data_IF_845970100604
#
_entry.id   IF_845970100604
#
_cell.length_a   1.000
_cell.length_b   1.000
_cell.length_c   1.000
_cell.angle_alpha   90.00
_cell.angle_beta   90.00
_cell.angle_gamma   90.00
#
_symmetry.space_group_name_H-M   'P 1'
#
loop_
_entity.id
_entity.type
_entity.pdbx_description
1 polymer ?
#
# COMPACT_ATOMS: atom_id res chain seq x y z
N UNK A 1 0.55 -39.79 39.58
CA UNK A 1 0.01 -40.99 38.80
C UNK A 1 1.64 -40.50 37.50
N UNK A 2 2.81 -41.28 37.71
CA UNK A 2 3.65 -40.96 37.30
C UNK A 2 4.00 -41.49 35.38
N UNK A 3 3.24 -40.82 34.49
CA UNK A 3 4.01 -41.56 33.29
C UNK A 3 5.41 -41.34 32.80
N UNK A 4 6.42 -42.65 32.56
CA UNK A 4 7.12 -42.11 31.77
C UNK A 4 7.50 -41.80 30.40
N UNK A 5 8.25 -41.03 29.99
CA UNK A 5 8.47 -40.61 28.18
C UNK A 5 9.91 -40.36 27.98
N UNK A 6 10.26 -40.30 27.05
CA UNK A 6 11.70 -40.17 26.70
C UNK A 6 11.30 -40.00 25.26
N UNK A 7 11.91 -39.20 24.45
CA UNK A 7 12.26 -38.79 22.83
C UNK A 7 13.38 -39.19 22.68
N UNK A 8 13.35 -39.62 21.34
CA UNK A 8 15.11 -40.77 21.37
C UNK A 8 15.08 -40.54 19.41
N UNK A 9 16.06 -39.09 18.92
CA UNK A 9 16.48 -38.92 19.87
C UNK A 9 16.00 -37.78 20.58
N UNK A 10 16.77 -37.08 21.44
CA UNK A 10 16.02 -35.62 22.21
C UNK A 10 16.10 -34.14 21.22
N UNK A 11 16.78 -34.62 20.42
CA UNK A 11 16.96 -32.88 19.29
C UNK A 11 17.22 -33.73 17.51
N UNK A 12 16.37 -32.93 16.96
CA UNK A 12 16.48 -33.77 15.79
C UNK A 12 16.88 -32.69 14.69
N UNK A 13 17.12 -32.45 13.20
CA UNK A 13 17.77 -31.74 12.68
C UNK A 13 16.70 -32.44 11.52
N UNK A 14 16.06 -31.27 10.49
CA UNK A 14 15.62 -31.57 9.28
C UNK A 14 15.51 -30.21 8.27
N UNK A 15 15.78 -31.10 6.82
CA UNK A 15 15.70 -29.97 5.72
C UNK A 15 13.85 -29.84 5.44
N UNK A 16 14.17 -28.66 4.95
CA UNK A 16 12.96 -27.91 4.34
C UNK A 16 12.84 -28.42 2.88
N UNK A 17 11.16 -29.19 2.95
CA UNK A 17 10.84 -30.17 1.83
C UNK A 17 11.46 -31.61 2.05
N UNK A 18 12.00 -32.11 3.23
CA UNK A 18 12.44 -33.28 3.41
C UNK A 18 11.64 -33.89 5.01
N UNK A 19 12.12 -34.51 5.33
CA UNK A 19 11.40 -35.33 6.30
C UNK A 19 12.06 -35.86 7.36
N UNK A 20 12.34 -35.90 8.99
CA UNK A 20 12.57 -36.42 10.00
C UNK A 20 11.74 -37.33 11.02
N UNK A 21 12.49 -38.08 11.92
CA UNK A 21 12.01 -39.16 12.29
C UNK A 21 12.27 -39.19 13.90
N UNK A 22 11.10 -38.90 15.15
CA UNK A 22 11.55 -39.12 16.56
C UNK A 22 10.82 -39.99 17.10
N UNK A 23 11.24 -40.82 17.85
CA UNK A 23 10.74 -41.66 18.66
C UNK A 23 10.09 -41.66 19.83
N UNK A 24 9.16 -41.13 19.82
CA UNK A 24 8.21 -41.43 21.74
C UNK A 24 8.38 -42.78 21.96
N UNK A 25 9.05 -42.94 23.21
CA UNK A 25 9.02 -44.03 23.96
C UNK A 25 8.12 -43.77 25.62
N UNK A 26 7.19 -44.44 25.74
CA UNK A 26 5.81 -44.33 26.92
C UNK A 26 6.01 -45.16 27.70
N UNK A 27 6.13 -45.43 28.86
CA UNK A 27 5.91 -46.54 29.71
C UNK A 27 4.83 -46.09 30.88
N UNK A 28 3.84 -46.68 30.90
CA UNK A 28 2.55 -46.66 32.35
C UNK A 28 3.29 -46.97 33.40
N UNK A 29 3.04 -46.01 34.26
CA UNK A 29 3.39 -46.78 35.65
C UNK A 29 2.51 -47.02 36.60
N UNK A 30 1.42 -46.56 36.18
CA UNK A 30 0.25 -47.11 36.87
C UNK A 30 -0.10 -48.77 37.18
N UNK A 31 -0.85 -48.76 37.77
CA UNK A 31 -1.91 -50.42 38.05
C UNK A 31 -3.14 -50.87 37.67
N UNK A 32 -3.50 -50.36 36.71
CA UNK A 32 -4.84 -50.15 35.70
C UNK A 32 -3.81 -50.16 34.25
N UNK A 33 -4.66 -50.96 33.39
CA UNK A 33 -4.43 -50.47 32.13
C UNK A 33 -5.32 -49.12 31.56
N UNK A 34 -4.73 -48.30 30.56
CA UNK A 34 -4.83 -47.12 29.94
C UNK A 34 -4.37 -47.22 28.33
N UNK A 35 -4.89 -46.13 27.95
CA UNK A 35 -5.44 -45.71 26.59
C UNK A 35 -4.95 -44.53 26.48
N UNK A 36 -3.62 -43.90 25.97
CA UNK A 36 -3.32 -43.07 25.37
C UNK A 36 -2.94 -42.28 24.37
N UNK A 37 -3.63 -40.67 24.27
CA UNK A 37 -4.08 -39.87 23.14
C UNK A 37 -2.86 -39.39 22.88
N UNK A 38 -2.00 -39.28 21.49
CA UNK A 38 -1.37 -38.15 21.54
C UNK A 38 -1.62 -37.20 20.29
N UNK A 39 -1.14 -35.45 20.76
CA UNK A 39 -1.22 -34.65 19.70
C UNK A 39 -0.33 -33.81 19.81
N UNK A 40 0.52 -33.65 18.89
CA UNK A 40 1.27 -32.78 18.41
C UNK A 40 0.96 -31.30 19.19
N UNK A 41 1.79 -30.13 19.47
CA UNK A 41 1.34 -28.87 20.07
C UNK A 41 2.62 -27.79 19.93
N UNK A 42 1.96 -26.93 19.37
CA UNK A 42 3.09 -25.83 19.02
C UNK A 42 3.28 -25.31 17.29
N UNK A 43 4.04 -24.66 17.03
CA UNK A 43 3.95 -23.84 15.73
C UNK A 43 4.21 -24.84 14.21
N UNK A 44 5.21 -25.81 15.18
CA UNK A 44 5.48 -27.40 14.31
C UNK A 44 4.50 -28.38 13.74
N UNK A 45 3.11 -28.25 14.74
CA UNK A 45 2.25 -29.04 14.66
C UNK A 45 1.28 -29.68 13.31
N UNK A 46 1.50 -28.62 12.30
CA UNK A 46 0.94 -28.60 10.96
C UNK A 46 1.44 -29.70 9.89
N UNK A 47 3.13 -29.55 10.49
CA UNK A 47 3.81 -30.64 9.91
C UNK A 47 4.38 -31.49 10.63
N UNK A 48 3.46 -32.08 11.44
CA UNK A 48 3.95 -33.38 12.27
C UNK A 48 2.59 -34.52 12.46
N UNK A 49 3.37 -36.17 12.18
CA UNK A 49 2.33 -36.80 12.09
C UNK A 49 2.69 -37.83 13.43
N UNK A 50 2.18 -38.24 13.92
CA UNK A 50 1.58 -39.12 14.75
C UNK A 50 1.23 -40.26 14.83
N UNK A 51 2.08 -41.50 15.05
CA UNK A 51 1.53 -42.92 14.61
C UNK A 51 2.25 -43.74 15.43
N UNK A 52 1.31 -44.53 16.65
CA UNK A 52 0.24 -44.37 16.21
C UNK A 52 -0.60 -43.57 16.91
N UNK A 53 -1.60 -42.61 16.76
CA UNK A 53 -2.43 -41.69 17.62
C UNK A 53 -3.13 -41.81 19.14
N UNK A 54 -3.07 -43.42 19.19
CA UNK A 54 -4.17 -43.86 20.33
C UNK A 54 -3.34 -45.41 20.47
N UNK A 55 -2.35 -45.69 21.83
CA UNK A 55 -1.23 -46.35 22.54
C UNK A 55 -2.49 -47.47 23.52
N UNK A 56 -2.95 -48.55 23.81
CA UNK A 56 -2.54 -48.66 24.41
C UNK A 56 -2.19 -49.78 25.47
N UNK A 57 -1.87 -49.47 26.75
CA UNK A 57 -0.72 -49.81 27.51
C UNK A 57 -1.08 -50.66 28.85
N UNK A 58 -0.30 -52.05 29.14
CA UNK A 58 -0.63 -52.39 30.68
C UNK A 58 0.07 -52.09 31.57
N UNK A 59 -0.30 -52.23 32.41
CA UNK A 59 0.89 -51.65 34.00
C UNK A 59 2.27 -52.26 33.88
N UNK A 60 3.23 -50.93 33.93
CA UNK A 60 4.62 -51.57 33.57
C UNK A 60 5.10 -51.76 32.14
N UNK A 61 4.55 -51.44 31.44
CA UNK A 61 4.61 -52.06 29.68
C UNK A 61 5.09 -50.89 29.37
N UNK A 62 6.33 -50.75 28.59
CA UNK A 62 6.27 -49.57 27.67
C UNK A 62 6.16 -49.67 26.03
N UNK A 63 5.42 -48.43 26.17
CA UNK A 63 5.21 -48.48 24.20
C UNK A 63 6.12 -47.73 23.28
N UNK A 64 5.97 -47.44 21.98
CA UNK A 64 6.68 -46.44 21.26
C UNK A 64 5.82 -46.33 20.11
N UNK A 65 5.86 -44.58 19.82
CA UNK A 65 5.24 -43.72 19.10
C UNK A 65 5.71 -43.10 18.03
N UNK A 66 5.86 -42.91 16.91
CA UNK A 66 6.82 -42.63 15.71
C UNK A 66 6.35 -41.04 15.54
N UNK A 67 6.75 -40.09 15.71
CA UNK A 67 6.63 -38.27 15.36
C UNK A 67 7.58 -38.58 14.23
N UNK A 68 6.75 -38.04 13.12
CA UNK A 68 7.40 -37.87 11.70
C UNK A 68 7.55 -36.05 11.34
N UNK A 69 8.03 -35.45 11.31
CA UNK A 69 8.36 -34.44 11.14
C UNK A 69 8.80 -33.87 9.45
N UNK A 70 8.08 -33.18 8.74
CA UNK A 70 7.77 -32.86 7.29
C UNK A 70 7.63 -31.11 7.15
N UNK A 71 8.60 -30.28 7.36
CA UNK A 71 8.43 -29.16 7.11
C UNK A 71 8.30 -28.53 5.76
N UNK A 72 7.27 -27.92 5.25
CA UNK A 72 7.22 -27.93 3.52
C UNK A 72 8.92 -26.99 3.30
N UNK A 73 8.87 -26.59 2.00
CA UNK A 73 9.77 -26.17 1.56
C UNK A 73 9.39 -24.63 0.99
N UNK A 74 8.93 -23.72 2.38
CA UNK A 74 8.50 -22.45 2.06
C UNK A 74 9.06 -21.99 3.65
N UNK A 75 9.03 -20.23 3.02
CA UNK A 75 9.75 -19.53 4.43
C UNK A 75 8.86 -19.79 5.57
N UNK A 76 7.89 -20.20 5.74
CA UNK A 76 7.16 -20.64 6.69
C UNK A 76 7.97 -21.34 7.91
N UNK A 77 8.60 -22.56 7.19
CA UNK A 77 9.49 -23.18 7.83
C UNK A 77 10.65 -22.71 8.87
N UNK A 78 10.65 -21.68 9.78
CA UNK A 78 11.53 -20.78 9.83
C UNK A 78 12.73 -21.36 11.04
N UNK A 79 13.94 -21.25 9.89
CA UNK A 79 15.32 -21.39 10.33
C UNK A 79 16.07 -21.67 11.71
N UNK A 80 16.55 -22.71 12.01
CA UNK A 80 17.25 -22.94 13.47
C UNK A 80 15.85 -23.87 14.08
N UNK A 81 16.34 -24.00 15.56
CA UNK A 81 15.38 -24.43 16.69
C UNK A 81 13.83 -24.33 16.42
N UNK A 82 13.63 -24.81 16.43
CA UNK A 82 11.86 -24.78 16.77
C UNK A 82 11.55 -26.23 17.63
N UNK A 83 10.96 -25.56 19.33
CA UNK A 83 10.56 -26.84 20.41
C UNK A 83 9.43 -26.89 19.46
N UNK A 84 9.00 -28.22 19.83
CA UNK A 84 7.94 -28.84 19.91
C UNK A 84 7.74 -29.89 21.18
N UNK A 85 6.21 -29.95 21.20
CA UNK A 85 5.90 -30.73 22.06
C UNK A 85 4.66 -31.85 21.86
N UNK A 86 4.46 -32.53 22.62
CA UNK A 86 3.50 -33.99 22.50
C UNK A 86 2.46 -34.21 23.34
N UNK A 87 2.14 -33.50 23.55
CA UNK A 87 0.38 -33.98 24.68
C UNK A 87 -0.27 -35.52 24.48
N UNK A 88 0.28 -35.71 25.47
CA UNK A 88 -0.41 -36.91 25.60
C UNK A 88 -1.38 -36.99 27.04
N UNK A 89 -2.52 -37.55 26.05
CA UNK A 89 -3.76 -37.39 27.68
C UNK A 89 -4.47 -38.83 27.44
N UNK A 90 -4.03 -39.22 29.41
CA UNK A 90 -4.54 -40.89 29.24
C UNK A 90 -6.42 -40.42 28.82
N UNK A 91 -6.99 -41.49 28.93
CA UNK A 91 -8.37 -41.86 28.99
C UNK A 91 -8.98 -42.17 30.26
N UNK A 92 -8.74 -42.80 30.99
CA UNK A 92 -9.24 -43.15 32.74
C UNK A 92 -8.77 -41.50 33.52
N UNK A 93 -7.97 -40.96 33.20
CA UNK A 93 -7.51 -39.75 33.82
C UNK A 93 -6.87 -39.17 32.85
N UNK A 94 -8.25 -38.34 32.37
CA UNK A 94 -8.18 -37.13 31.65
C UNK A 94 -7.05 -35.55 32.38
N UNK A 95 -7.13 -35.72 33.21
CA UNK A 95 -6.65 -34.32 34.23
C UNK A 95 -4.98 -35.05 34.69
N UNK A 96 -4.39 -36.04 34.01
CA UNK A 96 -2.80 -36.41 34.37
C UNK A 96 -2.37 -36.40 32.60
N UNK A 97 -2.45 -35.01 32.63
CA UNK A 97 -1.91 -34.61 30.77
C UNK A 97 -0.25 -34.68 31.09
N UNK A 98 0.46 -35.21 30.41
CA UNK A 98 1.92 -34.89 30.10
C UNK A 98 2.08 -34.42 29.08
N UNK A 99 3.53 -33.89 29.10
CA UNK A 99 3.35 -32.87 27.98
C UNK A 99 5.32 -32.98 27.67
N UNK A 100 5.71 -34.06 27.04
CA UNK A 100 7.23 -34.24 26.37
C UNK A 100 7.38 -32.79 25.59
N UNK A 101 8.71 -32.24 25.79
CA UNK A 101 9.35 -31.06 24.75
C UNK A 101 10.48 -31.75 24.21
N UNK A 102 10.59 -31.17 22.91
CA UNK A 102 11.65 -31.96 22.04
C UNK A 102 12.21 -30.56 21.32
N UNK A 103 12.90 -30.63 20.46
CA UNK A 103 13.48 -29.33 19.84
C UNK A 103 14.29 -29.77 18.45
N UNK A 104 13.23 -29.53 17.52
CA UNK A 104 13.57 -30.06 16.14
C UNK A 104 14.40 -28.62 15.55
N UNK A 105 15.80 -29.33 14.66
CA UNK A 105 16.13 -27.90 13.90
C UNK A 105 16.12 -28.04 12.54
N UNK A 106 15.64 -26.69 11.44
CA UNK A 106 15.18 -26.56 10.97
C UNK A 106 16.29 -26.15 10.09
N UNK A 107 17.08 -26.93 9.19
CA UNK A 107 17.85 -26.41 8.43
C UNK A 107 17.87 -25.11 7.36
N UNK A 108 18.51 -24.01 6.96
CA UNK A 108 18.48 -22.42 6.38
C UNK A 108 18.18 -23.12 4.91
N UNK A 109 16.99 -22.72 4.12
CA UNK A 109 17.44 -22.73 2.60
C UNK A 109 16.96 -21.56 2.22
N UNK A 110 17.59 -20.80 1.49
CA UNK A 110 18.28 -19.50 0.64
C UNK A 110 17.28 -19.87 -0.93
N UNK A 111 16.17 -19.25 -0.84
CA UNK A 111 15.60 -18.74 -2.66
C UNK A 111 15.22 -16.94 -2.97
N UNK A 112 15.67 -16.78 -3.81
CA UNK A 112 15.63 -15.40 -4.31
C UNK A 112 15.10 -15.14 -5.80
N UNK A 113 13.94 -14.22 -5.71
CA UNK A 113 13.58 -14.20 -7.53
C UNK A 113 13.31 -12.52 -6.95
N UNK A 114 14.26 -11.92 -7.94
CA UNK A 114 14.40 -10.66 -8.50
C UNK A 114 13.40 -10.71 -10.01
N UNK A 115 12.46 -9.13 -9.85
CA UNK A 115 12.01 -9.15 -11.13
C UNK A 115 11.97 -7.21 -10.86
N UNK A 116 11.81 -6.66 -12.66
CA UNK A 116 11.61 -4.93 -12.75
C UNK A 116 9.96 -5.13 -13.26
N UNK A 117 9.75 -4.03 -12.77
CA UNK A 117 8.70 -3.79 -12.75
C UNK A 117 8.67 -1.81 -13.09
N UNK A 118 8.16 -1.42 -13.94
CA UNK A 118 8.03 -2.30 -15.26
C UNK A 118 9.57 -2.85 -16.01
N UNK A 119 9.53 -4.29 -16.37
CA UNK A 119 10.43 -4.37 -17.28
C UNK A 119 11.13 -3.55 -18.51
N UNK A 120 10.11 -2.75 -18.91
CA UNK A 120 10.23 -1.60 -20.05
C UNK A 120 10.43 -0.14 -19.66
N UNK A 121 11.16 0.71 -19.22
CA UNK A 121 10.97 2.35 -19.11
C UNK A 121 11.17 2.96 -20.44
N UNK A 122 10.37 4.10 -20.39
CA UNK A 122 10.07 5.27 -21.81
C UNK A 122 10.78 6.44 -21.04
N UNK A 123 11.73 7.30 -21.39
CA UNK A 123 11.96 8.61 -20.79
C UNK A 123 12.89 9.18 -22.21
N UNK A 124 12.94 10.58 -21.75
CA UNK A 124 13.67 11.38 -22.58
C UNK A 124 15.28 11.84 -21.40
N UNK A 125 15.04 12.39 -20.54
CA UNK A 125 16.31 12.25 -19.58
C UNK A 125 16.07 11.17 -18.64
N UNK A 126 15.68 10.50 -18.15
CA UNK A 126 15.68 9.40 -16.50
C UNK A 126 14.74 8.38 -17.06
N UNK A 127 14.99 7.40 -16.67
CA UNK A 127 14.26 6.14 -16.58
C UNK A 127 13.89 5.52 -15.09
N UNK A 128 12.92 4.81 -14.83
CA UNK A 128 12.46 4.88 -13.32
C UNK A 128 11.70 3.56 -13.01
N UNK A 129 12.75 2.55 -13.13
CA UNK A 129 11.94 0.86 -12.96
C UNK A 129 12.37 0.83 -11.62
N UNK A 130 11.49 0.13 -10.91
CA UNK A 130 11.16 -0.74 -9.71
C UNK A 130 12.09 -1.78 -9.87
N UNK A 131 13.31 -2.43 -8.93
CA UNK A 131 13.06 -3.69 -8.52
C UNK A 131 12.57 -4.61 -7.37
N UNK A 132 12.19 -5.60 -7.78
CA UNK A 132 11.01 -6.26 -6.88
C UNK A 132 12.21 -7.26 -6.44
N UNK A 133 12.94 -7.85 -5.34
CA UNK A 133 13.35 -8.82 -4.27
C UNK A 133 12.29 -9.21 -3.71
N UNK A 134 12.36 -10.51 -3.83
CA UNK A 134 11.18 -11.76 -3.21
C UNK A 134 12.19 -12.65 -2.42
N UNK A 135 12.37 -12.43 -0.94
CA UNK A 135 13.05 -13.69 -0.44
C UNK A 135 12.04 -14.85 -0.15
N UNK A 136 12.20 -16.17 -1.18
CA UNK A 136 11.19 -16.87 -0.54
C UNK A 136 11.79 -18.52 0.07
N UNK A 137 12.92 -17.87 0.95
CA UNK A 137 14.27 -18.65 1.25
C UNK A 137 13.43 -18.55 3.14
N UNK A 138 13.33 -19.40 3.99
CA UNK A 138 13.02 -19.23 5.07
C UNK A 138 14.40 -18.55 6.26
N UNK A 139 15.31 -17.90 6.00
CA UNK A 139 16.19 -17.37 6.25
C UNK A 139 16.31 -16.00 5.66
N UNK A 140 16.43 -15.06 6.91
CA UNK A 140 16.99 -13.47 6.32
C UNK A 140 17.45 -13.13 5.52
N UNK A 141 17.42 -12.50 3.97
CA UNK A 141 18.13 -11.76 3.40
C UNK A 141 18.97 -11.08 2.97
N UNK A 142 20.21 -10.92 3.13
CA UNK A 142 21.04 -10.08 3.02
C UNK A 142 21.57 -9.46 1.71
N UNK A 143 21.40 -8.98 0.72
CA UNK A 143 22.01 -8.81 -0.58
C UNK A 143 22.21 -6.78 -0.93
N UNK A 144 23.08 -6.87 -1.60
CA UNK A 144 23.36 -5.38 -2.29
C UNK A 144 22.71 -5.32 -4.11
N UNK A 145 22.63 -4.53 -4.27
CA UNK A 145 21.76 -4.03 -5.76
C UNK A 145 22.62 -3.16 -6.22
N UNK A 146 23.26 -3.48 -7.48
CA UNK A 146 24.18 -2.43 -8.29
C UNK A 146 23.44 -2.83 -9.84
N UNK A 147 23.60 -1.53 -10.44
CA UNK A 147 23.59 -1.84 -11.64
C UNK A 147 24.65 -2.40 -12.78
N UNK A 148 24.65 -2.31 -13.72
CA UNK A 148 25.20 -2.73 -15.05
C UNK A 148 24.81 -3.08 -16.18
N UNK A 149 25.68 -2.13 -16.94
CA UNK A 149 25.17 -2.50 -18.23
C UNK A 149 26.88 -3.02 -19.27
N UNK A 150 26.67 -3.39 -20.70
CA UNK A 150 27.84 -3.90 -21.65
C UNK A 150 28.85 -3.20 -22.26
N UNK A 151 28.33 -1.21 -22.19
CA UNK A 151 28.40 -0.03 -23.12
C UNK A 151 28.26 1.12 -22.35
N UNK A 152 28.59 1.20 -20.97
CA UNK A 152 28.30 2.33 -20.44
C UNK A 152 27.43 3.54 -20.05
N UNK A 153 26.34 3.19 -21.20
CA UNK A 153 25.99 3.94 -21.72
C UNK A 153 24.60 4.85 -20.61
N UNK A 154 24.35 4.02 -19.49
CA UNK A 154 23.84 4.70 -18.56
C UNK A 154 24.31 4.77 -16.97
N UNK A 155 23.56 5.75 -16.30
CA UNK A 155 24.20 5.98 -14.79
C UNK A 155 23.32 5.68 -14.39
N UNK A 156 23.22 4.90 -12.99
CA UNK A 156 22.75 3.93 -11.70
C UNK A 156 22.58 4.96 -10.95
N UNK A 157 21.33 5.06 -10.22
CA UNK A 157 21.01 5.83 -9.15
C UNK A 157 20.05 4.79 -8.18
N UNK A 158 20.01 3.94 -7.07
CA UNK A 158 19.87 2.75 -6.73
C UNK A 158 19.41 3.45 -5.27
N UNK A 159 18.07 2.99 -4.44
CA UNK A 159 17.71 3.62 -3.22
C UNK A 159 16.79 2.60 -2.95
N UNK A 160 16.78 1.96 -1.53
CA UNK A 160 18.12 1.33 -1.13
C UNK A 160 19.50 0.65 -2.09
N UNK A 161 20.74 1.01 -1.80
CA UNK A 161 21.89 -0.26 -2.78
C UNK A 161 22.09 -1.37 -1.94
N UNK A 162 21.46 -1.36 -0.62
CA UNK A 162 21.65 -2.55 0.26
C UNK A 162 20.54 -3.24 0.80
N UNK A 163 20.25 -3.98 1.01
CA UNK A 163 18.25 -4.58 0.74
C UNK A 163 19.00 -5.63 2.32
N UNK A 164 17.89 -5.87 3.75
CA UNK A 164 17.70 -7.07 4.41
C UNK A 164 16.05 -7.19 4.34
N UNK A 165 15.36 -8.67 4.12
CA UNK A 165 14.41 -9.30 3.69
C UNK A 165 14.21 -10.14 4.58
N UNK A 166 13.09 -9.80 4.82
CA UNK A 166 12.95 -11.16 5.88
C UNK A 166 12.45 -12.31 5.42
N UNK A 167 12.41 -13.59 5.68
CA UNK A 167 11.21 -14.53 5.06
C UNK A 167 9.90 -14.61 4.71
N UNK A 168 9.65 -14.80 3.60
CA UNK A 168 8.89 -14.62 2.93
C UNK A 168 8.02 -12.94 2.84
N UNK A 169 9.35 -12.32 2.64
CA UNK A 169 9.40 -11.00 2.05
C UNK A 169 9.34 -9.85 1.11
N UNK A 170 8.99 -8.79 0.61
CA UNK A 170 10.29 -8.88 -0.70
C UNK A 170 10.54 -6.95 -0.04
N UNK A 171 11.37 -6.57 -0.92
CA UNK A 171 11.83 -5.01 -1.10
C UNK A 171 11.91 -4.47 -2.39
N UNK A 172 11.57 -3.96 -2.31
CA UNK A 172 11.56 -2.83 -3.69
C UNK A 172 12.67 -1.87 -3.49
N UNK A 173 13.89 -1.94 -4.55
CA UNK A 173 14.56 -1.19 -4.56
C UNK A 173 14.07 0.32 -6.14
N UNK A 174 13.96 1.20 -5.26
CA UNK A 174 13.58 2.23 -6.65
C UNK A 174 15.19 2.83 -7.20
N UNK A 175 14.86 2.65 -8.72
CA UNK A 175 15.98 2.54 -9.42
C UNK A 175 15.70 3.93 -10.68
N UNK A 176 16.84 4.79 -10.60
CA UNK A 176 16.90 5.66 -11.59
C UNK A 176 17.58 5.90 -12.64
N UNK A 177 17.78 5.45 -13.95
CA UNK A 177 18.15 5.46 -15.01
C UNK A 177 18.57 6.66 -16.07
N UNK A 178 19.86 7.54 -16.08
CA UNK A 178 19.82 8.56 -16.67
C UNK A 178 20.98 8.25 -17.82
N UNK A 179 20.54 8.51 -18.88
CA UNK A 179 21.45 8.42 -20.35
C UNK A 179 22.44 8.99 -20.22
N UNK A 180 23.87 8.63 -20.10
CA UNK A 180 24.67 9.98 -20.35
C UNK A 180 25.20 10.59 -21.89
N UNK A 181 24.42 10.21 -22.74
CA UNK A 181 24.28 11.03 -24.04
C UNK A 181 22.58 11.48 -24.19
N UNK A 182 22.71 12.53 -24.51
CA UNK A 182 21.22 13.06 -24.74
C UNK A 182 20.90 13.22 -26.40
N UNK A 183 19.84 12.71 -26.71
CA UNK A 183 19.13 12.93 -27.92
C UNK A 183 18.05 13.92 -28.32
N UNK A 184 19.36 14.61 -28.84
CA UNK A 184 18.23 16.41 -29.12
C UNK A 184 17.53 16.21 -29.88
N UNK A 185 17.33 15.69 -31.43
CA UNK A 185 16.99 15.19 -32.15
C UNK A 185 17.07 14.09 -33.03
N UNK A 186 15.82 13.45 -33.24
CA UNK A 186 15.90 11.43 -33.55
C UNK A 186 15.15 11.08 -33.59
N UNK A 187 15.16 9.64 -33.60
CA UNK A 187 14.34 8.47 -33.43
C UNK A 187 14.51 8.09 -31.93
N UNK A 188 13.53 7.35 -31.43
CA UNK A 188 13.68 6.71 -29.97
C UNK A 188 15.00 5.15 -30.01
N UNK A 189 16.06 5.54 -29.00
CA UNK A 189 17.11 4.50 -29.10
C UNK A 189 16.57 3.12 -28.14
N UNK A 190 16.74 2.07 -27.83
CA UNK A 190 17.01 1.32 -26.98
C UNK A 190 18.18 1.03 -26.16
N UNK A 191 18.27 0.81 -25.25
CA UNK A 191 19.22 1.22 -24.01
C UNK A 191 19.24 -0.35 -23.06
N UNK A 192 19.44 -1.66 -23.60
CA UNK A 192 19.37 -2.37 -22.83
C UNK A 192 20.23 -2.22 -21.03
N UNK A 193 19.70 -2.80 -19.80
CA UNK A 193 20.53 -2.75 -18.84
C UNK A 193 20.42 -3.78 -17.91
N UNK A 194 21.32 -4.01 -17.05
CA UNK A 194 20.93 -5.32 -15.98
C UNK A 194 21.21 -4.60 -14.56
N UNK A 195 20.38 -5.18 -13.73
CA UNK A 195 20.23 -4.88 -12.19
C UNK A 195 21.41 -6.32 -11.79
N UNK A 196 22.21 -6.42 -10.61
CA UNK A 196 22.48 -7.34 -10.23
C UNK A 196 22.41 -7.40 -8.31
N UNK A 197 21.36 -8.57 -8.39
CA UNK A 197 21.58 -8.81 -6.85
C UNK A 197 22.72 -9.33 -6.12
N UNK A 198 23.36 -9.27 -5.75
CA UNK A 198 24.74 -9.70 -5.08
C UNK A 198 24.44 -10.39 -3.85
N UNK A 199 24.52 -11.43 -3.59
CA UNK A 199 24.77 -12.12 -2.11
C UNK A 199 25.76 -12.41 -1.92
N UNK A 200 26.67 -12.74 -0.54
CA UNK A 200 27.80 -12.94 0.25
C UNK A 200 27.89 -14.64 -0.47
N UNK A 201 29.10 -14.63 -0.75
CA UNK A 201 29.40 -16.13 -1.31
C UNK A 201 28.55 -16.71 -2.28
N UNK A 202 27.94 -15.70 -3.12
CA UNK A 202 27.08 -16.49 -4.38
C UNK A 202 27.28 -15.72 -5.47
N UNK A 203 27.29 -16.55 -6.73
CA UNK A 203 27.01 -15.67 -7.99
C UNK A 203 25.65 -14.43 -7.86
N UNK A 204 26.01 -13.49 -8.50
CA UNK A 204 25.20 -12.22 -8.71
C UNK A 204 23.89 -12.67 -9.68
N UNK A 205 22.54 -12.87 -9.24
CA UNK A 205 21.44 -12.65 -9.88
C UNK A 205 21.58 -11.45 -10.61
N UNK A 206 21.06 -11.65 -12.04
CA UNK A 206 21.17 -10.63 -13.05
C UNK A 206 19.69 -10.52 -13.54
N UNK A 207 19.04 -9.69 -13.85
CA UNK A 207 17.73 -9.16 -13.98
C UNK A 207 17.90 -7.63 -14.84
N UNK A 208 17.47 -8.48 -16.53
CA UNK A 208 17.50 -7.84 -17.46
C UNK A 208 16.53 -6.81 -17.88
N UNK A 209 16.30 -5.12 -18.24
CA UNK A 209 15.69 -4.64 -18.68
C UNK A 209 16.05 -3.61 -19.84
N UNK A 210 14.87 -3.16 -20.63
CA UNK A 210 15.24 -1.75 -21.73
C UNK A 210 14.81 -0.75 -21.17
N UNK A 211 15.64 0.30 -21.19
CA UNK A 211 15.21 1.66 -20.98
C UNK A 211 15.30 2.39 -22.79
N UNK A 212 14.24 2.46 -23.47
CA UNK A 212 13.84 3.16 -24.40
C UNK A 212 14.04 4.68 -24.03
N UNK A 213 15.06 5.47 -24.57
CA UNK A 213 15.12 6.88 -24.61
C UNK A 213 14.74 7.43 -25.62
N UNK A 214 14.01 8.33 -25.75
CA UNK A 214 13.06 9.44 -26.55
C UNK A 214 14.01 10.40 -26.72
N UNK A 215 14.15 10.69 -28.25
CA UNK A 215 14.14 12.12 -28.50
C UNK A 215 13.82 13.43 -27.59
N UNK A 216 14.27 14.45 -27.39
CA UNK A 216 13.90 15.85 -26.88
C UNK A 216 12.97 16.87 -27.90
N UNK A 217 13.56 16.42 -28.75
CA UNK A 217 12.48 17.33 -30.10
C UNK A 217 12.35 16.01 -30.89
N UNK A 218 10.67 16.55 -31.69
CA UNK A 218 10.91 16.29 -33.12
C UNK A 218 12.00 16.99 -34.05
N UNK A 219 12.10 15.76 -35.12
CA UNK A 219 13.36 16.08 -36.14
C UNK A 219 12.55 17.48 -37.18
N UNK A 220 11.06 17.50 -37.19
CA UNK A 220 10.90 18.84 -38.45
C UNK A 220 11.10 19.88 -37.67
N UNK A 221 11.47 19.81 -36.31
CA UNK A 221 11.65 21.13 -35.38
C UNK A 221 12.95 22.07 -35.89
N UNK A 222 13.50 20.89 -36.10
CA UNK A 222 15.25 21.55 -36.06
C UNK A 222 15.06 22.23 -37.65
N UNK A 223 14.20 21.23 -38.77
CA UNK A 223 14.36 21.97 -39.83
C UNK A 223 13.44 23.18 -39.68
N UNK A 224 12.35 23.52 -39.38
CA UNK A 224 11.58 24.62 -38.96
C UNK A 224 12.59 25.34 -38.61
N UNK A 225 13.48 25.65 -37.48
CA UNK A 225 13.79 26.31 -36.93
C UNK A 225 15.42 26.77 -37.96
N UNK A 226 15.94 25.90 -38.36
CA UNK A 226 16.69 25.88 -39.52
C UNK A 226 16.26 27.18 -40.60
N UNK A 227 15.04 26.86 -41.21
CA UNK A 227 14.56 27.83 -42.25
C UNK A 227 14.15 28.78 -41.32
N UNK A 228 13.62 29.17 -40.77
CA UNK A 228 12.95 30.50 -39.72
C UNK A 228 14.38 31.16 -39.07
N UNK A 229 15.42 30.65 -38.84
CA UNK A 229 16.60 31.32 -38.92
C UNK A 229 17.33 32.04 -40.17
N UNK A 230 17.11 30.92 -41.44
CA UNK A 230 17.78 31.76 -42.46
C UNK A 230 16.99 32.41 -43.28
N UNK A 231 15.41 32.66 -42.98
CA UNK A 231 14.34 33.69 -43.08
C UNK A 231 14.69 35.04 -42.56
N UNK A 232 15.14 34.92 -40.89
CA UNK A 232 15.37 36.22 -40.43
C UNK A 232 16.57 36.64 -40.58
N UNK A 233 17.56 35.90 -41.15
CA UNK A 233 19.19 36.66 -41.33
C UNK A 233 18.80 37.06 -42.85
N UNK A 234 18.06 36.52 -43.48
CA UNK A 234 17.93 37.29 -45.28
C UNK A 234 16.99 38.53 -44.68
N UNK A 235 16.14 38.24 -43.98
CA UNK A 235 14.97 39.78 -43.70
C UNK A 235 16.08 40.84 -43.06
N UNK A 236 16.99 40.23 -42.09
CA UNK A 236 18.07 41.34 -41.69
C UNK A 236 18.53 42.00 -42.77
N UNK A 237 19.29 41.29 -43.67
CA UNK A 237 19.59 41.52 -44.71
C UNK A 237 18.92 42.42 -45.74
N UNK A 238 18.16 42.22 -45.97
CA UNK A 238 17.07 43.45 -46.84
C UNK A 238 17.28 44.49 -46.06
N UNK A 239 16.47 44.23 -45.11
CA UNK A 239 16.12 45.59 -44.01
C UNK A 239 17.50 47.07 -43.52
N UNK A 240 18.59 46.31 -44.19
CA UNK A 240 20.25 46.51 -44.09
C UNK A 240 20.10 47.32 -45.79
N UNK A 241 19.81 46.22 -46.62
CA UNK A 241 20.38 47.14 -47.86
C UNK A 241 19.32 47.92 -48.22
N UNK A 242 17.85 47.87 -48.04
CA UNK A 242 16.95 48.74 -48.27
C UNK A 242 16.35 49.52 -46.98
N UNK A 243 17.29 50.57 -46.87
CA UNK A 243 17.04 51.64 -45.91
C UNK A 243 15.46 52.03 -45.99
N UNK A 244 14.97 51.96 -45.08
CA UNK A 244 12.94 52.13 -44.94
C UNK A 244 13.05 53.65 -44.77
N UNK A 245 12.67 54.45 -46.15
CA UNK A 245 12.23 55.52 -46.72
C UNK A 245 10.44 55.47 -45.18
N UNK A 246 10.97 55.88 -44.09
CA UNK A 246 9.77 56.35 -42.97
C UNK A 246 8.87 57.37 -42.95
N UNK A 247 7.96 57.79 -43.88
CA UNK A 247 7.87 58.82 -44.45
C UNK A 247 6.50 59.02 -42.55
N UNK A 248 6.23 59.44 -42.09
CA UNK A 248 5.15 60.05 -41.06
C UNK A 248 4.34 60.40 -41.84
N UNK A 249 3.32 60.55 -42.11
CA UNK A 249 1.87 60.27 -42.42
C UNK A 249 0.85 61.05 -41.47
N UNK A 250 1.84 61.83 -40.43
CA UNK A 250 0.66 62.24 -38.86
C UNK A 250 0.79 64.34 -39.58
N UNK A 251 1.20 64.64 -40.67
CA UNK A 251 1.43 66.09 -41.25
C UNK A 251 0.49 66.52 -42.21
N UNK A 252 -0.24 65.36 -42.93
CA UNK A 252 -1.98 66.02 -43.85
C UNK A 252 -3.27 65.98 -43.21
N UNK A 253 -3.30 65.54 -41.74
CA UNK A 253 -4.62 65.19 -41.34
C UNK A 253 -4.92 66.57 -40.55
N UNK A 254 -4.36 67.81 -40.67
CA UNK A 254 -4.14 68.59 -39.68
C UNK A 254 -4.41 69.95 -40.19
N UNK A 255 -4.59 69.71 -41.46
CA UNK A 255 -4.78 71.37 -42.54
C UNK A 255 -6.36 70.96 -43.07
N UNK A 256 -7.13 69.90 -42.87
CA UNK A 256 -8.74 70.00 -43.59
C UNK A 256 -9.83 70.68 -42.07
N UNK A 257 -8.96 70.51 -41.16
CA UNK A 257 -10.29 70.73 -39.97
C UNK A 257 -10.48 72.00 -39.40
N UNK A 258 -9.53 73.34 -40.07
CA UNK A 258 -9.47 74.23 -39.65
C UNK A 258 -10.21 75.34 -40.72
N UNK A 259 -11.42 75.14 -40.70
CA UNK A 259 -12.34 76.34 -40.91
C UNK A 259 -13.95 75.91 -40.77
N UNK A 260 -14.20 76.50 -39.38
CA UNK A 260 -15.65 76.95 -39.04
C UNK A 260 -15.78 77.55 -38.01
N UNK A 261 -15.55 78.11 -37.01
CA UNK A 261 -16.42 79.00 -36.20
C UNK A 261 -16.15 79.86 -35.29
N UNK A 262 -16.34 81.04 -34.76
CA UNK A 262 -15.65 81.56 -34.42
C UNK A 262 -16.48 82.17 -33.19
N UNK A 263 -15.40 82.77 -32.30
CA UNK A 263 -15.55 82.79 -30.56
C UNK A 263 -16.73 83.26 -29.62
N UNK A 264 -16.78 82.91 -28.60
CA UNK A 264 -17.00 83.45 -27.49
C UNK A 264 -15.49 83.81 -25.89
N UNK A 265 -16.14 84.27 -25.47
CA UNK A 265 -15.26 84.74 -24.62
C UNK A 265 -15.24 84.05 -22.94
N UNK A 266 -13.71 84.21 -22.55
CA UNK A 266 -12.94 83.74 -21.05
C UNK A 266 -13.73 84.77 -19.88
N UNK A 267 -13.37 84.71 -18.27
CA UNK A 267 -12.48 84.27 -18.05
C UNK A 267 -11.93 83.51 -16.98
N UNK A 268 -11.14 82.97 -17.03
CA UNK A 268 -10.16 82.71 -15.53
C UNK A 268 -10.09 83.16 -14.14
N UNK A 269 -9.15 82.77 -13.42
CA UNK A 269 -8.77 81.48 -13.27
C UNK A 269 -8.85 80.98 -11.53
N UNK A 270 -7.90 79.92 -11.04
CA UNK A 270 -6.88 80.19 -10.07
C UNK A 270 -7.34 78.66 -9.02
N UNK A 271 -6.07 78.08 -8.70
CA UNK A 271 -5.38 76.71 -8.24
C UNK A 271 -4.53 77.28 -7.07
N UNK A 272 -3.95 76.82 -5.84
CA UNK A 272 -4.27 75.19 -5.32
C UNK A 272 -4.66 75.46 -3.61
N UNK A 273 -4.29 74.54 -3.36
CA UNK A 273 -4.02 74.03 -1.93
C UNK A 273 -4.37 72.84 -1.39
N UNK A 274 -4.05 72.02 -0.80
CA UNK A 274 -4.18 70.44 -0.34
C UNK A 274 -4.82 70.08 1.07
N UNK A 275 -4.22 69.31 1.85
CA UNK A 275 -5.79 68.51 2.24
C UNK A 275 -6.06 68.49 3.61
N UNK A 276 -6.70 67.48 4.14
CA UNK A 276 -6.05 66.60 5.26
C UNK A 276 -6.45 65.20 5.46
N UNK A 277 -6.00 63.93 6.26
CA UNK A 277 -5.82 62.46 6.58
C UNK A 277 -7.38 62.32 6.92
N UNK A 278 -7.05 60.41 6.65
CA UNK A 278 -7.46 59.70 8.21
C UNK A 278 -8.65 60.02 8.53
N UNK A 279 -9.48 58.68 8.81
CA UNK A 279 -10.27 57.78 9.92
C UNK A 279 -10.40 56.29 9.88
N UNK A 280 -9.95 55.47 10.23
CA UNK A 280 -11.05 54.14 10.49
C UNK A 280 -11.76 53.95 11.14
N UNK A 281 -11.85 52.64 11.56
CA UNK A 281 -13.23 51.55 11.72
C UNK A 281 -14.28 51.75 13.24
N UNK A 282 -15.61 51.77 12.94
CA UNK A 282 -16.21 51.57 14.32
C UNK A 282 -17.21 49.83 14.29
N UNK A 283 -16.37 49.61 15.58
CA UNK A 283 -16.48 48.20 16.36
C UNK A 283 -18.04 48.48 17.07
N UNK A 284 -19.02 47.66 17.13
CA UNK A 284 -20.14 47.71 17.97
C UNK A 284 -20.63 46.44 18.94
N UNK A 285 -20.34 46.09 19.47
CA UNK A 285 -21.27 45.29 20.95
C UNK A 285 -21.23 46.66 22.19
N UNK A 286 -21.92 45.94 23.24
CA UNK A 286 -22.13 45.04 23.34
C UNK A 286 -23.66 44.43 24.21
N UNK A 287 -23.70 43.31 25.03
CA UNK A 287 -24.26 42.54 26.28
C UNK A 287 -25.22 43.00 26.96
N UNK A 288 -26.36 42.53 27.13
CA UNK A 288 -26.89 42.08 28.83
C UNK A 288 -26.61 40.48 29.58
N UNK A 289 -27.25 40.83 30.32
CA UNK A 289 -26.96 39.27 31.31
C UNK A 289 -27.85 39.09 32.55
N UNK A 290 -27.19 37.79 32.98
CA UNK A 290 -28.62 37.49 34.13
C UNK A 290 -29.11 35.93 34.22
N UNK A 291 -28.93 35.08 34.22
CA UNK A 291 -28.45 34.44 35.48
C UNK A 291 -28.71 33.64 36.90
N UNK A 292 -28.88 32.51 36.73
CA UNK A 292 -28.91 31.71 38.00
C UNK A 292 -29.32 30.24 38.28
N UNK A 293 -28.90 28.91 38.55
CA UNK A 293 -29.67 28.24 38.49
C UNK A 293 -28.96 26.92 38.63
N UNK A 294 -28.09 26.96 39.77
CA UNK A 294 -27.18 25.11 40.19
C UNK A 294 -27.72 24.15 40.75
N UNK A 295 -27.10 23.27 40.66
CA UNK A 295 -27.42 21.98 41.65
C UNK A 295 -28.68 20.63 40.93
N UNK A 296 -27.57 19.61 40.99
CA UNK A 296 -26.52 18.85 40.91
C UNK A 296 -26.75 17.42 39.70
N UNK A 297 -25.74 17.06 39.07
CA UNK A 297 -25.78 15.65 37.98
C UNK A 297 -26.59 14.42 39.08
N UNK A 298 -27.22 13.77 37.77
CA UNK A 298 -27.10 12.10 38.02
C UNK A 298 -26.12 11.51 37.25
N UNK A 299 -24.98 10.63 37.83
CA UNK A 299 -23.36 9.72 37.52
C UNK A 299 -23.70 9.84 36.11
N UNK A 300 -22.35 9.45 35.87
CA UNK A 300 -22.70 8.72 34.04
C UNK A 300 -22.76 7.34 34.20
N UNK A 301 -23.36 6.91 33.58
CA UNK A 301 -24.20 5.73 33.39
C UNK A 301 -22.83 5.26 32.12
N UNK A 302 -22.11 4.31 32.40
CA UNK A 302 -20.98 3.63 31.35
C UNK A 302 -21.57 3.45 30.58
N UNK A 303 -21.44 4.23 29.41
CA UNK A 303 -21.68 4.04 28.14
C UNK A 303 -21.37 2.90 27.50
N UNK A 304 -21.76 1.83 27.24
CA UNK A 304 -21.57 1.08 26.44
C UNK A 304 -21.45 1.57 24.93
N UNK A 305 -19.31 1.08 24.81
CA UNK A 305 -19.14 1.79 23.43
C UNK A 305 -19.80 1.81 22.63
N UNK A 306 -20.57 2.89 21.79
CA UNK A 306 -21.10 3.47 20.74
C UNK A 306 -20.92 2.35 19.58
N UNK A 307 -21.37 1.83 19.15
CA UNK A 307 -20.94 0.28 17.97
C UNK A 307 -20.49 1.23 16.97
N UNK A 308 -19.55 1.03 16.43
CA UNK A 308 -18.93 1.62 15.01
C UNK A 308 -20.19 1.21 13.75
N UNK A 309 -20.67 0.33 13.89
CA UNK A 309 -21.35 -0.17 12.71
C UNK A 309 -23.04 -0.45 13.24
N UNK A 310 -23.87 -0.53 12.24
CA UNK A 310 -23.52 0.30 10.50
C UNK A 310 -22.73 2.01 11.23
N UNK A 311 -22.40 2.45 9.75
CA UNK A 311 -21.89 3.70 9.94
C UNK A 311 -22.37 4.35 8.42
N UNK A 312 -22.80 5.28 8.62
CA UNK A 312 -23.47 6.29 7.34
C UNK A 312 -22.41 7.42 7.41
N UNK A 313 -22.48 7.86 5.56
CA UNK A 313 -21.79 9.30 5.85
C UNK A 313 -20.45 9.60 5.79
N UNK A 314 -19.66 8.72 6.16
CA UNK A 314 -18.59 8.61 6.92
C UNK A 314 -17.16 8.85 5.92
N UNK A 315 -16.68 9.15 6.49
CA UNK A 315 -14.85 8.75 5.72
C UNK A 315 -14.19 8.20 5.70
N UNK A 316 -13.64 7.42 4.92
CA UNK A 316 -12.27 6.05 5.40
C UNK A 316 -11.03 7.09 5.08
N UNK A 317 -10.12 7.62 5.77
CA UNK A 317 -8.87 8.50 6.20
C UNK A 317 -7.79 7.36 6.52
N UNK A 318 -6.67 7.13 5.35
CA UNK A 318 -5.30 6.48 5.68
C UNK A 318 -5.14 7.13 6.68
N UNK A 319 -4.15 6.26 7.35
CA UNK A 319 -3.85 6.97 9.23
C UNK A 319 -2.05 7.13 8.66
N UNK A 320 -1.60 6.32 7.74
CA UNK A 320 -0.09 6.77 7.20
C UNK A 320 0.05 7.87 6.28
N UNK A 321 -0.73 8.16 4.90
CA UNK A 321 -1.01 8.81 4.10
C UNK A 321 -1.85 10.38 4.41
N UNK A 322 -2.53 9.97 5.40
CA UNK A 322 -3.70 11.29 5.58
C UNK A 322 -4.73 11.47 4.68
N UNK A 323 -4.64 10.82 3.65
CA UNK A 323 -5.57 10.67 2.58
C UNK A 323 -7.01 10.17 2.93
N UNK A 324 -8.02 10.52 1.87
CA UNK A 324 -9.09 9.57 1.85
C UNK A 324 -9.66 8.77 0.65
N UNK A 325 -10.50 8.19 1.02
CA UNK A 325 -10.98 6.84 0.53
C UNK A 325 -12.22 7.22 -0.50
N UNK A 326 -11.67 7.11 -1.96
CA UNK A 326 -12.13 8.47 -3.13
C UNK A 326 -12.29 7.68 -4.80
N UNK A 327 -13.50 8.11 -5.52
CA UNK A 327 -13.95 7.68 -6.56
C UNK A 327 -13.40 8.90 -7.53
N UNK A 328 -12.85 8.32 -8.69
CA UNK A 328 -11.86 9.31 -9.43
C UNK A 328 -13.10 10.55 -10.09
N UNK A 329 -12.77 11.67 -9.96
CA UNK A 329 -13.48 13.03 -10.01
C UNK A 329 -14.28 13.44 -8.71
N UNK A 330 -15.13 14.30 -8.99
CA UNK A 330 -15.79 14.97 -7.58
C UNK A 330 -17.33 14.28 -8.03
N UNK A 331 -17.63 13.91 -9.11
CA UNK A 331 -19.23 13.06 -9.49
C UNK A 331 -19.34 11.95 -9.34
N UNK A 332 -20.67 11.18 -9.63
CA UNK A 332 -20.92 9.85 -9.59
C UNK A 332 -19.39 9.02 -10.40
N UNK A 333 -19.28 7.92 -9.98
CA UNK A 333 -18.71 6.75 -10.38
C UNK A 333 -18.83 6.15 -11.41
N UNK A 334 -18.36 4.84 -11.53
CA UNK A 334 -18.82 4.28 -12.98
C UNK A 334 -18.77 2.85 -12.31
N UNK A 335 -19.41 1.84 -12.92
CA UNK A 335 -19.32 0.43 -12.67
C UNK A 335 -17.98 -0.08 -13.02
N UNK A 336 -17.29 -0.65 -12.30
CA UNK A 336 -15.45 -1.34 -12.39
C UNK A 336 -14.74 -0.02 -12.41
N UNK A 337 -15.37 0.78 -12.23
CA UNK A 337 -14.39 2.16 -11.34
C UNK A 337 -13.73 1.95 -10.68
N UNK A 338 -12.57 2.48 -10.75
CA UNK A 338 -11.19 2.29 -9.27
C UNK A 338 -11.69 2.84 -8.60
N UNK A 339 -11.60 2.64 -6.75
CA UNK A 339 -11.79 3.38 -5.52
C UNK A 339 -9.75 3.69 -6.13
N UNK A 340 -9.68 4.66 -5.12
CA UNK A 340 -8.20 5.65 -5.01
C UNK A 340 -8.40 6.20 -3.96
N UNK A 341 -7.11 6.63 -3.85
CA UNK A 341 -6.86 7.69 -2.47
C UNK A 341 -7.10 9.23 -3.22
N UNK A 342 -7.12 10.14 -2.47
CA UNK A 342 -7.21 11.33 -2.50
C UNK A 342 -7.60 12.35 -1.54
N UNK A 343 -6.94 13.76 -1.47
CA UNK A 343 -7.22 14.84 -0.43
C UNK A 343 -8.27 14.87 -0.02
N UNK A 344 -8.96 14.78 1.26
CA UNK A 344 -9.98 14.13 2.17
C UNK A 344 -11.07 15.54 1.93
N UNK A 345 -12.01 15.25 1.79
CA UNK A 345 -13.35 16.69 1.40
C UNK A 345 -14.44 15.59 2.16
N UNK A 346 -14.42 15.94 3.11
CA UNK A 346 -15.91 15.02 4.01
C UNK A 346 -17.21 16.15 3.62
N UNK A 347 -17.47 16.57 2.68
CA UNK A 347 -18.88 17.17 2.75
C UNK A 347 -19.24 16.33 1.10
N UNK A 348 -20.52 16.67 1.01
CA UNK A 348 -21.02 15.73 -0.12
C UNK A 348 -20.73 16.32 -1.74
N UNK A 349 -19.99 17.86 -1.85
CA UNK A 349 -19.51 18.16 -2.86
C UNK A 349 -18.82 16.96 -3.41
N UNK A 350 -18.02 16.66 -3.12
CA UNK A 350 -16.80 15.36 -3.30
C UNK A 350 -17.94 14.07 -3.08
N UNK A 351 -17.22 12.45 -3.80
CA UNK A 351 -17.97 11.43 -3.36
C UNK A 351 -16.83 10.50 -2.96
N UNK A 352 -16.14 11.23 -1.85
CA UNK A 352 -15.34 10.24 -0.38
C UNK A 352 -16.26 9.71 0.69
N UNK A 353 -17.40 10.10 0.03
CA UNK A 353 -18.50 9.71 1.66
C UNK A 353 -19.26 8.38 1.33
N UNK A 354 -18.76 7.28 2.20
CA UNK A 354 -19.02 5.80 2.49
C UNK A 354 -20.25 5.68 3.57
N UNK A 355 -21.06 4.53 3.17
CA UNK A 355 -21.52 4.05 4.10
C UNK A 355 -21.46 2.73 4.30
N UNK A 356 -21.24 2.00 5.43
CA UNK A 356 -20.33 0.62 6.29
C UNK A 356 -21.95 0.08 6.61
N UNK A 357 -22.59 -0.73 5.31
CA UNK A 357 -23.79 -1.45 5.83
C UNK A 357 -23.94 -2.71 5.70
N UNK A 358 -23.86 -3.24 7.37
CA UNK A 358 -23.94 -4.42 7.84
C UNK A 358 -24.58 -5.69 7.00
N UNK A 359 -24.66 -6.30 6.46
CA UNK A 359 -25.25 -7.44 5.77
C UNK A 359 -25.53 -8.58 6.63
N UNK A 360 -24.02 -9.12 7.48
CA UNK A 360 -24.28 -10.41 8.02
C UNK A 360 -24.39 -9.96 9.87
N UNK A 361 -24.85 -10.00 10.60
CA UNK A 361 -24.37 -9.90 11.88
C UNK A 361 -23.64 -10.98 12.21
N UNK A 362 -22.64 -10.63 13.04
CA UNK A 362 -21.60 -11.97 13.38
C UNK A 362 -21.15 -12.89 12.70
N UNK A 363 -21.09 -12.94 11.16
CA UNK A 363 -19.99 -13.47 10.19
C UNK A 363 -19.12 -13.94 9.92
N UNK A 364 -18.09 -12.78 10.79
CA UNK A 364 -17.24 -12.37 10.51
C UNK A 364 -16.19 -13.10 11.78
N UNK A 365 -14.67 -13.14 11.61
CA UNK A 365 -13.81 -13.50 12.73
C UNK A 365 -14.19 -13.24 14.20
N UNK A 366 -14.15 -14.02 15.39
CA UNK A 366 -14.38 -13.44 16.85
C UNK A 366 -15.79 -12.72 16.76
N UNK A 367 -16.75 -13.32 15.96
CA UNK A 367 -18.24 -13.01 15.87
C UNK A 367 -17.98 -11.05 15.36
N UNK A 368 -17.67 -10.81 14.47
CA UNK A 368 -17.24 -9.48 13.94
C UNK A 368 -18.50 -9.48 12.99
N UNK A 369 -19.33 -8.29 12.76
CA UNK A 369 -19.97 -7.91 11.86
C UNK A 369 -19.57 -7.88 10.21
N UNK A 370 -20.10 -8.42 9.50
CA UNK A 370 -19.86 -8.18 7.70
C UNK A 370 -20.53 -7.35 7.03
N UNK A 371 -19.85 -6.54 7.02
CA UNK A 371 -20.64 -5.39 5.85
C UNK A 371 -20.09 -5.47 4.65
N UNK A 372 -21.06 -4.35 3.82
CA UNK A 372 -20.73 -3.87 2.30
C UNK A 372 -20.12 -2.39 2.70
N UNK A 373 -18.83 -1.76 2.18
CA UNK A 373 -18.46 -0.46 1.98
C UNK A 373 -19.23 0.28 0.25
N UNK A 374 -20.47 1.38 0.76
CA UNK A 374 -20.97 1.31 -0.12
C UNK A 374 -20.97 2.98 -0.58
N UNK A 375 -20.62 3.32 -1.76
CA UNK A 375 -20.70 4.91 -1.74
C UNK A 375 -21.86 5.62 -2.17
N UNK A 376 -21.65 6.67 -1.11
CA UNK A 376 -22.85 7.70 -0.96
C UNK A 376 -23.60 8.27 -2.53
N UNK A 377 -22.59 8.91 -3.21
CA UNK A 377 -23.21 9.56 -4.00
C UNK A 377 -23.77 8.81 -5.17
N UNK A 378 -22.81 7.71 -5.93
CA UNK A 378 -22.91 7.24 -6.77
C UNK A 378 -23.83 5.29 -6.64
N UNK A 379 -23.41 5.19 -5.53
CA UNK A 379 -24.94 4.02 -4.56
C UNK A 379 -24.27 2.53 -5.21
N UNK A 380 -22.83 2.64 -5.60
CA UNK A 380 -22.14 1.61 -5.57
C UNK A 380 -21.18 0.86 -4.31
N UNK A 381 -20.79 -0.26 -4.91
CA UNK A 381 -20.39 -0.91 -3.36
C UNK A 381 -18.61 -1.30 -3.57
N UNK A 382 -17.54 -1.14 -2.57
CA UNK A 382 -16.25 -1.77 -2.99
C UNK A 382 -16.52 -3.07 -3.22
N UNK A 383 -15.64 -3.49 -4.35
CA UNK A 383 -15.55 -5.02 -4.69
C UNK A 383 -14.95 -5.61 -5.53
N UNK A 384 -14.27 -6.82 -5.89
CA UNK A 384 -13.13 -7.15 -5.95
C UNK A 384 -13.82 -7.88 -7.42
N UNK A 385 -12.93 -8.28 -8.46
CA UNK A 385 -12.89 -8.55 -9.34
C UNK A 385 -13.77 -10.38 -9.27
N UNK A 386 -14.94 -10.38 -10.09
CA UNK A 386 -15.56 -11.80 -10.11
C UNK A 386 -16.46 -11.99 -8.41
N UNK A 387 -16.91 -13.18 -8.22
CA UNK A 387 -17.82 -13.36 -7.17
C UNK A 387 -16.63 -14.07 -6.07
N UNK A 388 -15.20 -14.90 -6.07
CA UNK A 388 -14.64 -15.18 -5.58
C UNK A 388 -13.23 -14.20 -4.02
N UNK A 389 -12.82 -15.83 -3.74
CA UNK A 389 -11.36 -14.97 -2.70
C UNK A 389 -10.26 -14.58 -4.35
N UNK A 390 -9.92 -13.26 -3.92
CA UNK A 390 -8.73 -12.89 -4.73
C UNK A 390 -7.83 -12.39 -4.44
N UNK A 391 -6.43 -12.67 -5.31
CA UNK A 391 -5.41 -12.32 -4.86
C UNK A 391 -4.80 -10.98 -4.41
N UNK A 392 -3.77 -11.41 -3.52
CA UNK A 392 -3.08 -9.94 -3.12
C UNK A 392 -2.71 -8.88 -4.36
N UNK A 393 -2.55 -7.81 -4.25
CA UNK A 393 -2.41 -6.70 -5.38
C UNK A 393 -3.59 -6.34 -6.09
N UNK A 394 -4.90 -7.34 -6.40
CA UNK A 394 -6.06 -7.15 -6.64
C UNK A 394 -6.56 -5.62 -6.38
N UNK A 395 -6.82 -5.05 -7.47
CA UNK A 395 -7.55 -3.85 -7.26
C UNK A 395 -8.97 -3.48 -7.08
N UNK A 396 -9.59 -2.94 -5.79
CA UNK A 396 -10.71 -2.55 -5.52
C UNK A 396 -11.49 -1.36 -6.41
N UNK A 397 -12.52 -2.07 -6.88
CA UNK A 397 -13.33 -1.25 -7.96
C UNK A 397 -14.89 -0.90 -7.31
N UNK A 398 -15.49 -0.14 -7.75
CA UNK A 398 -16.90 -0.30 -7.92
C UNK A 398 -17.44 -1.31 -8.29
N UNK A 399 -18.91 -2.07 -7.86
CA UNK A 399 -19.73 -2.46 -8.44
C UNK A 399 -21.16 -2.02 -8.17
N UNK A 400 -22.29 -2.86 -8.43
CA UNK A 400 -23.27 -3.18 -8.20
C UNK A 400 -23.73 -3.83 -6.88
N UNK A 401 -23.84 -3.54 -5.57
CA UNK A 401 -23.97 -3.94 -4.81
C UNK A 401 -24.67 -5.22 -4.59
N UNK A 402 -24.25 -6.49 -3.96
CA UNK A 402 -24.53 -7.71 -4.16
C UNK A 402 -25.31 -7.83 -2.45
N UNK A 403 -24.58 -7.44 -1.94
CA UNK A 403 -24.54 -7.62 -0.19
C UNK A 403 -25.17 -9.00 0.37
N UNK A 404 -24.38 -10.18 -0.50
CA UNK A 404 -24.44 -11.46 -0.08
C UNK A 404 -23.36 -11.97 0.40
N UNK A 405 -22.94 -12.94 1.11
CA UNK A 405 -21.71 -14.00 0.71
C UNK A 405 -21.35 -14.49 -0.43
N UNK A 406 -22.31 -14.83 -1.47
CA UNK A 406 -22.13 -15.83 -2.95
C UNK A 406 -21.23 -14.72 -3.20
N UNK A 407 -20.94 -13.35 -3.05
CA UNK A 407 -20.11 -12.32 -3.68
C UNK A 407 -18.61 -12.38 -2.52
N UNK A 408 -17.87 -11.14 -3.10
CA UNK A 408 -17.08 -10.64 -2.61
C UNK A 408 -16.50 -9.37 -1.96
N UNK A 409 -17.70 -8.90 -1.85
CA UNK A 409 -18.41 -7.38 -1.60
C UNK A 409 -18.51 -7.28 0.39
N UNK A 410 -18.26 -7.98 0.63
CA UNK A 410 -18.22 -7.94 2.17
C UNK A 410 -16.90 -8.18 3.19
N UNK A 411 -16.91 -7.09 3.76
CA UNK A 411 -15.78 -6.44 4.93
C UNK A 411 -15.57 -6.71 6.25
N UNK A 412 -14.94 -6.56 6.83
CA UNK A 412 -15.00 -6.43 8.31
C UNK A 412 -13.84 -5.43 8.76
N UNK A 413 -14.10 -5.41 10.64
CA UNK A 413 -13.26 -4.49 10.97
C UNK A 413 -12.17 -5.03 12.24
N UNK A 414 -10.95 -4.85 11.62
CA UNK A 414 -10.06 -5.71 13.24
C UNK A 414 -9.29 -4.08 13.25
N UNK A 415 -10.03 -3.96 14.88
CA UNK A 415 -9.34 -2.75 15.33
C UNK A 415 -7.89 -3.31 15.76
N UNK A 416 -6.84 -2.22 15.85
CA UNK A 416 -5.29 -2.03 15.75
C UNK A 416 -5.09 -1.19 17.17
N UNK A 417 -3.97 -1.24 17.81
CA UNK A 417 -3.54 -0.86 18.57
C UNK A 417 -3.43 0.78 18.86
N UNK A 418 -3.51 1.65 17.75
CA UNK A 418 -3.00 2.75 16.94
C UNK A 418 -4.81 3.31 17.43
N UNK A 419 -5.94 2.50 17.71
CA UNK A 419 -6.94 3.17 17.50
C UNK A 419 -7.91 2.78 16.54
N UNK A 420 -7.21 2.74 15.20
CA UNK A 420 -7.57 3.02 13.84
C UNK A 420 -8.21 1.45 13.84
N UNK A 421 -8.39 0.79 12.33
CA UNK A 421 -8.76 -0.49 11.92
C UNK A 421 -8.28 -0.82 10.60
N UNK A 422 -7.69 -2.26 10.42
CA UNK A 422 -7.93 -2.64 9.35
C UNK A 422 -9.46 -2.85 9.25
N UNK A 423 -9.56 -2.97 7.66
CA UNK A 423 -10.57 -3.18 6.74
C UNK A 423 -10.41 -4.59 5.80
N UNK A 424 -10.95 -5.76 6.79
CA UNK A 424 -10.48 -6.77 5.73
C UNK A 424 -11.46 -7.36 4.73
N UNK A 425 -11.15 -7.81 3.73
CA UNK A 425 -11.94 -8.38 3.20
C UNK A 425 -12.24 -10.13 3.62
N UNK A 426 -13.54 -10.30 3.58
CA UNK A 426 -14.41 -11.33 4.27
C UNK A 426 -13.78 -12.66 3.29
N UNK A 427 -13.89 -12.56 1.87
CA UNK A 427 -14.06 -13.96 1.58
C UNK A 427 -12.32 -14.03 0.66
N UNK A 428 -11.37 -13.16 0.34
CA UNK A 428 -10.10 -13.17 0.26
C UNK A 428 -9.10 -13.16 1.30
N UNK A 429 -9.57 -14.04 2.13
CA UNK A 429 -8.41 -14.95 3.43
C UNK A 429 -8.17 -13.83 4.00
N UNK A 430 -9.21 -13.13 4.40
CA UNK A 430 -9.11 -11.68 5.44
C UNK A 430 -7.70 -11.07 4.91
N UNK A 431 -7.60 -10.52 3.45
CA UNK A 431 -6.71 -9.35 3.31
C UNK A 431 -7.38 -8.40 3.54
N UNK A 432 -6.50 -7.13 3.87
CA UNK A 432 -6.47 -5.95 4.16
C UNK A 432 -6.58 -4.81 3.05
N UNK A 433 -7.64 -4.48 3.02
CA UNK A 433 -7.91 -2.93 1.84
C UNK A 433 -6.28 -1.91 2.23
N UNK A 434 -5.55 -1.35 0.97
CA UNK A 434 -4.54 -0.88 1.11
C UNK A 434 -4.29 0.15 0.00
N UNK A 435 -3.52 1.01 0.31
CA UNK A 435 -3.32 2.03 -1.10
C UNK A 435 -2.09 1.54 -1.98
N UNK A 436 -2.01 1.72 -2.83
CA UNK A 436 -1.51 0.79 -3.91
C UNK A 436 0.17 1.33 -2.88
N UNK A 437 0.65 0.55 -3.17
CA UNK A 437 2.46 0.65 -2.51
C UNK A 437 2.94 1.39 -1.70
N UNK A 438 3.89 1.46 -1.07
CA UNK A 438 4.42 1.78 0.62
C UNK A 438 3.94 2.93 0.83
N UNK A 439 3.64 3.89 1.73
CA UNK A 439 2.87 5.09 1.93
C UNK A 439 3.18 5.42 1.01
N UNK A 440 2.27 5.59 -0.14
CA UNK A 440 2.67 6.83 -1.29
C UNK A 440 1.56 7.91 -1.57
N UNK A 441 1.91 8.91 -0.72
CA UNK A 441 1.21 9.87 -0.39
C UNK A 441 0.81 10.86 -1.69
N UNK A 442 0.83 10.12 -3.03
CA UNK A 442 0.36 10.69 -4.26
C UNK A 442 -1.47 10.74 -4.09
N UNK A 443 -1.83 11.55 -4.58
CA UNK A 443 -3.56 11.77 -5.31
C UNK A 443 -3.70 10.42 -6.10
N UNK A 444 -4.47 10.21 -6.22
CA UNK A 444 -5.09 9.10 -7.26
C UNK A 444 -4.66 7.20 -7.52
N UNK A 445 -4.03 7.40 -6.03
CA UNK A 445 -3.35 6.42 -6.11
C UNK A 445 -4.54 5.08 -5.74
N UNK A 446 -4.30 4.15 -6.42
CA UNK A 446 -5.31 3.10 -6.36
C UNK A 446 -5.73 2.10 -4.87
N UNK A 447 -6.75 2.09 -4.60
CA UNK A 447 -6.94 1.00 -3.61
C UNK A 447 -7.03 -0.45 -4.30
N UNK A 448 -5.93 -1.25 -3.04
CA UNK A 448 -6.43 -2.63 -3.52
C UNK A 448 -6.11 -3.55 -1.98
N UNK A 449 -6.05 -5.28 -2.32
CA UNK A 449 -5.96 -5.66 -1.39
C UNK A 449 -4.80 -6.08 -1.14
N UNK A 450 -4.11 -6.80 0.11
CA UNK A 450 -2.89 -6.87 0.32
C UNK A 450 -2.74 -7.66 1.93
N UNK A 451 -1.97 -8.33 1.94
CA UNK A 451 -1.69 -9.38 3.27
C UNK A 451 -1.63 -8.34 4.83
N UNK A 452 -2.46 -8.18 5.41
CA UNK A 452 -2.38 -7.50 6.76
C UNK A 452 -1.07 -7.01 6.90
N UNK A 453 -0.51 -6.24 7.45
CA UNK A 453 0.60 -5.78 8.37
C UNK A 453 0.66 -4.26 8.82
N UNK A 454 1.52 -4.27 10.11
CA UNK A 454 1.11 -2.78 11.09
C UNK A 454 2.25 -2.00 10.23
N UNK A 455 3.06 -2.09 9.69
CA UNK A 455 4.04 -1.24 8.61
C UNK A 455 3.60 -0.75 7.68
N UNK A 456 3.03 -1.13 7.10
CA UNK A 456 2.44 -0.21 5.96
C UNK A 456 0.92 0.51 6.17
N UNK A 457 0.74 1.19 5.15
CA UNK A 457 -0.70 2.36 4.82
C UNK A 457 -1.91 1.22 4.67
N UNK A 458 -2.39 0.54 5.85
CA UNK A 458 -3.32 -0.23 6.14
C UNK A 458 -4.16 -0.23 6.85
N UNK A 459 -3.82 0.94 7.79
CA UNK A 459 -5.06 1.27 8.77
C UNK A 459 -5.62 2.67 8.38
N UNK A 460 -6.91 2.59 8.64
CA UNK A 460 -8.22 3.40 8.39
C UNK A 460 -8.79 3.98 9.39
N UNK A 461 -8.73 5.37 9.53
CA UNK A 461 -9.86 5.76 10.36
C UNK A 461 -10.93 6.03 9.89
N UNK A 462 -12.15 5.46 10.81
CA UNK A 462 -13.72 5.98 10.32
C UNK A 462 -14.17 6.85 10.55
N UNK A 463 -14.18 8.40 9.99
CA UNK A 463 -14.67 9.56 10.95
C UNK A 463 -16.01 9.93 10.22
N UNK A 464 -16.62 10.08 11.03
CA UNK A 464 -17.84 10.63 11.06
C UNK A 464 -17.79 12.10 10.79
N UNK A 465 -17.94 12.90 9.71
CA UNK A 465 -18.26 14.31 10.03
C UNK A 465 -19.11 14.96 10.77
N UNK A 466 -18.96 16.28 11.07
CA UNK A 466 -19.40 16.95 11.65
C UNK A 466 -20.55 17.30 10.88
N UNK A 467 -22.21 17.19 11.88
CA UNK A 467 -23.13 17.21 11.18
C UNK A 467 -23.11 18.98 11.05
N UNK A 468 -22.70 19.91 10.23
CA UNK A 468 -22.93 21.47 10.40
C UNK A 468 -25.11 21.72 10.61
#
# INVERSE_FOLDING_TARGET
>A
MSLWTSLEPASATVDPGGSTRVRLRLRNTGDVVDEYRFEPVGDISPWTTVEPQTLRLYPGTTGTVELTFAPPRTPDATAGPNPYAVRITPTEHPEAVTVPEGNLTITPFTEVRAELVPPTVKGRFRGRPKLAVDNLGNTKLTASVSGSDNGDQLSYDLHPSNVQIEPGRAAFVKATLKPRQIIWFGSKEERPYKFAVQRSGVAPLDVEGTYVQRGFLPRWLATFLGVFMALAITFVMLWIAYKPQVRSEAKELQEAGVSTLAPSASPTPVAPSAPPSASAPVESAPADSGGGGDAPAPAPTKEKPKSLLPANNIVLKNLSTKLCADVPGEGVGKRDGRVQQFSCDPTAADNQLWNLEVKVEKGGPGGTDLFQIRNVKDKLCMDLPNYGAAPIHTKVTEFTCDGTTSDNQLWWLAKQESGAYWIRNAKSDNKCLEVAGSDDVRDEVTLMIFNCTVTDDQEWQIIQPDED
#
